data_IF_550779785762
#
_entry.id   IF_550779785762
#
_cell.length_a   1.000
_cell.length_b   1.000
_cell.length_c   1.000
_cell.angle_alpha   90.00
_cell.angle_beta   90.00
_cell.angle_gamma   90.00
#
_symmetry.space_group_name_H-M   'P 1'
#
loop_
_entity.id
_entity.type
_entity.pdbx_description
1 polymer ?
#
# COMPACT_ATOMS: atom_id res chain seq x y z
N UNK A 1 -3.80 24.82 -14.55
CA UNK A 1 -3.12 23.19 -14.62
C UNK A 1 -3.18 22.79 -12.90
N UNK A 2 -3.61 21.94 -12.03
CA UNK A 2 -3.46 21.46 -10.84
C UNK A 2 -2.11 21.28 -10.55
N UNK A 3 -1.18 21.90 -9.67
CA UNK A 3 0.03 21.33 -9.04
C UNK A 3 -0.74 20.25 -8.27
N UNK A 4 -0.06 19.07 -9.16
CA UNK A 4 -0.80 17.85 -8.12
C UNK A 4 0.91 17.25 -7.32
N UNK A 5 0.55 17.52 -5.83
CA UNK A 5 1.79 17.22 -4.89
C UNK A 5 2.43 15.63 -5.48
N UNK A 6 3.64 15.41 -5.49
CA UNK A 6 3.94 13.93 -5.56
C UNK A 6 4.03 13.31 -4.40
N UNK A 7 4.00 11.64 -4.56
CA UNK A 7 3.59 10.89 -3.43
C UNK A 7 3.91 11.21 -2.37
N UNK A 8 3.50 11.40 -0.78
CA UNK A 8 3.97 11.64 0.41
C UNK A 8 4.67 10.10 0.51
N UNK A 9 6.29 10.40 0.98
CA UNK A 9 6.68 8.95 1.65
C UNK A 9 6.43 9.09 3.11
N UNK A 10 6.65 10.05 3.75
CA UNK A 10 6.12 9.81 4.98
C UNK A 10 7.74 9.81 5.94
N UNK A 11 8.47 10.55 4.73
CA UNK A 11 10.36 9.92 5.44
C UNK A 11 10.36 10.19 7.10
N UNK A 12 9.65 11.02 7.56
CA UNK A 12 9.62 11.84 9.12
C UNK A 12 9.58 10.43 9.78
N UNK A 13 8.23 9.88 9.49
CA UNK A 13 7.72 9.09 10.40
C UNK A 13 8.96 7.33 10.10
N UNK A 14 8.94 6.91 8.42
CA UNK A 14 10.39 6.35 8.94
C UNK A 14 11.64 6.32 9.56
N UNK A 15 11.89 7.60 9.09
CA UNK A 15 13.28 7.76 10.43
C UNK A 15 13.02 8.20 11.76
N UNK A 16 11.87 8.14 12.09
CA UNK A 16 11.59 7.76 13.65
C UNK A 16 12.54 6.95 14.41
N UNK A 17 13.17 7.22 15.66
CA UNK A 17 13.80 6.39 16.16
C UNK A 17 13.21 5.62 17.06
N UNK A 18 14.06 4.12 17.12
CA UNK A 18 13.36 3.33 17.67
C UNK A 18 12.46 3.27 19.27
N UNK A 19 12.95 4.04 19.85
CA UNK A 19 12.61 4.98 21.51
C UNK A 19 11.34 6.34 21.21
N UNK A 20 11.00 6.62 19.87
CA UNK A 20 10.09 7.23 19.63
C UNK A 20 9.30 6.39 18.74
N UNK A 21 8.08 6.66 19.51
CA UNK A 21 6.31 6.55 18.75
C UNK A 21 5.51 8.00 19.05
N UNK A 22 4.42 7.85 18.01
CA UNK A 22 3.53 8.36 17.67
C UNK A 22 2.32 7.83 18.46
N UNK A 23 1.82 8.10 19.42
CA UNK A 23 0.46 7.76 20.44
C UNK A 23 -0.86 8.29 19.34
N UNK A 24 -1.31 7.08 19.18
CA UNK A 24 -2.57 7.42 18.47
C UNK A 24 -3.76 6.56 19.07
N UNK A 25 -4.58 7.78 19.06
CA UNK A 25 -6.14 7.85 19.63
C UNK A 25 -7.19 7.43 18.97
N UNK A 26 -7.54 6.48 19.67
CA UNK A 26 -8.48 6.16 18.55
C UNK A 26 -10.23 6.51 19.42
N UNK A 27 -11.66 5.90 18.36
CA UNK A 27 -12.71 6.44 19.20
C UNK A 27 -12.93 4.46 19.33
N UNK A 28 -14.52 4.45 19.71
CA UNK A 28 -14.66 3.01 20.62
C UNK A 28 -14.77 1.78 19.40
N UNK A 29 -14.66 2.64 18.05
CA UNK A 29 -14.43 1.48 17.00
C UNK A 29 -13.13 0.98 16.68
N UNK A 30 -12.04 1.51 17.28
CA UNK A 30 -10.57 1.49 16.94
C UNK A 30 -10.45 2.25 16.01
N UNK A 31 -10.70 3.79 15.13
CA UNK A 31 -10.57 4.07 14.19
C UNK A 31 -9.95 5.66 15.28
N UNK A 32 -8.58 5.63 14.19
CA UNK A 32 -7.45 6.91 14.77
C UNK A 32 -8.30 8.49 14.45
N UNK A 33 -8.14 9.08 15.53
CA UNK A 33 -8.80 10.62 15.73
C UNK A 33 -8.06 11.68 15.11
N UNK A 34 -8.31 12.81 14.88
CA UNK A 34 -7.66 13.98 14.99
C UNK A 34 -6.39 14.20 14.10
N UNK A 35 -5.07 14.93 14.02
CA UNK A 35 -4.38 14.85 13.28
C UNK A 35 -3.67 13.79 13.38
N UNK A 36 -3.24 13.26 13.73
CA UNK A 36 -2.61 11.58 13.97
C UNK A 36 -3.02 10.60 12.87
N UNK A 37 -4.71 10.96 13.17
CA UNK A 37 -4.83 9.68 12.03
C UNK A 37 -4.77 9.98 10.62
N UNK A 38 -4.68 11.87 10.27
CA UNK A 38 -3.62 11.89 8.95
C UNK A 38 -2.29 11.35 8.80
N UNK A 39 -1.61 11.91 9.97
CA UNK A 39 0.04 11.77 9.72
C UNK A 39 0.07 9.55 9.90
N UNK A 40 -0.96 8.95 10.11
CA UNK A 40 -1.30 7.35 10.39
C UNK A 40 -1.48 6.89 8.58
N UNK A 41 -2.35 7.68 8.20
CA UNK A 41 -3.22 7.49 6.98
C UNK A 41 -2.14 7.63 5.78
N UNK A 42 -1.44 8.61 6.14
CA UNK A 42 -0.06 8.97 5.14
C UNK A 42 0.61 7.97 4.76
N UNK A 43 1.35 7.43 6.52
CA UNK A 43 2.17 6.57 6.59
C UNK A 43 2.02 5.00 5.96
N UNK A 44 0.61 4.77 6.37
CA UNK A 44 0.32 3.57 5.71
C UNK A 44 -0.39 3.31 4.14
N UNK A 45 -0.28 4.45 3.64
CA UNK A 45 -0.42 4.73 1.91
C UNK A 45 1.03 4.53 1.73
N UNK A 46 2.47 4.90 2.27
CA UNK A 46 3.48 4.27 2.03
C UNK A 46 3.92 3.08 2.18
N UNK A 47 4.06 2.38 3.40
CA UNK A 47 3.79 0.77 3.85
C UNK A 47 2.70 0.34 2.62
N UNK A 48 1.60 0.36 1.92
CA UNK A 48 0.99 -0.43 1.08
C UNK A 48 1.84 0.02 -0.35
N UNK A 49 2.76 0.79 -0.66
CA UNK A 49 3.60 0.98 -1.87
C UNK A 49 5.23 0.09 -1.46
N UNK A 50 5.41 -0.53 -0.29
CA UNK A 50 6.44 -1.02 -0.25
C UNK A 50 6.29 -2.17 -0.73
N UNK A 51 6.99 -2.97 -1.55
CA UNK A 51 6.66 -3.97 -2.41
C UNK A 51 7.08 -5.58 -1.22
N UNK A 52 7.79 -4.84 -0.45
CA UNK A 52 8.69 -6.12 0.73
C UNK A 52 7.54 -6.04 1.94
N UNK A 53 6.66 -5.40 1.77
CA UNK A 53 5.70 -5.66 2.88
C UNK A 53 4.13 -5.67 2.31
N UNK A 54 3.75 -5.14 1.03
CA UNK A 54 2.44 -5.38 0.74
C UNK A 54 3.06 -6.06 -1.12
N UNK A 55 2.93 -7.04 -0.58
CA UNK A 55 3.47 -7.28 -2.47
C UNK A 55 2.71 -7.29 -3.42
N UNK A 56 2.66 -6.88 -4.71
CA UNK A 56 2.03 -6.52 -5.62
C UNK A 56 1.57 -7.77 -6.52
N UNK A 57 2.39 -9.14 -6.38
CA UNK A 57 1.63 -10.09 -7.39
C UNK A 57 0.91 -10.98 -6.73
N UNK A 58 0.19 -10.44 -5.41
CA UNK A 58 -0.74 -11.35 -5.12
C UNK A 58 -2.00 -10.52 -5.99
N UNK A 59 -3.09 -11.39 -6.17
CA UNK A 59 -4.13 -10.59 -6.89
C UNK A 59 -5.17 -9.91 -5.91
N UNK A 60 -5.27 -10.84 -4.81
CA UNK A 60 -6.23 -10.52 -3.58
C UNK A 60 -5.69 -10.48 -2.48
N UNK A 61 -6.15 -9.44 -1.45
CA UNK A 61 -5.86 -9.10 0.00
C UNK A 61 -5.73 -10.49 0.90
N UNK A 62 -6.76 -11.11 0.55
CA UNK A 62 -6.91 -12.34 1.39
C UNK A 62 -6.07 -13.55 0.67
N UNK A 63 -5.68 -13.53 -0.40
CA UNK A 63 -4.30 -14.91 -0.84
C UNK A 63 -3.33 -14.30 -0.12
N UNK A 64 -2.56 -13.16 0.22
CA UNK A 64 -1.61 -12.84 0.52
C UNK A 64 -1.41 -13.52 2.10
N UNK A 65 -0.08 -14.45 2.12
CA UNK A 65 0.13 -15.07 3.32
C UNK A 65 0.36 -14.14 4.62
N UNK A 66 -0.57 -14.85 6.05
CA UNK A 66 -0.70 -14.39 6.86
C UNK A 66 0.50 -13.52 7.27
N UNK A 67 1.57 -14.21 7.39
CA UNK A 67 3.21 -13.83 7.80
C UNK A 67 3.27 -12.26 6.97
N UNK A 68 2.57 -11.94 6.11
CA UNK A 68 2.59 -10.22 5.72
C UNK A 68 2.19 -9.59 6.53
N UNK A 69 0.71 -9.77 7.09
CA UNK A 69 -0.12 -9.13 8.01
C UNK A 69 0.45 -8.69 9.14
N UNK A 70 1.55 -9.95 9.38
CA UNK A 70 1.64 -9.49 10.94
C UNK A 70 2.95 -9.04 11.05
N UNK A 71 3.88 -9.04 9.68
CA UNK A 71 5.11 -7.77 9.36
C UNK A 71 4.70 -6.82 9.39
N UNK A 72 3.80 -6.30 8.48
CA UNK A 72 3.13 -5.38 8.22
C UNK A 72 2.33 -4.26 9.27
N UNK A 73 2.07 -4.88 10.14
CA UNK A 73 1.98 -4.74 11.66
C UNK A 73 3.07 -4.28 12.53
N UNK A 74 3.82 -5.18 12.57
CA UNK A 74 4.74 -5.28 13.73
C UNK A 74 5.71 -3.98 12.89
N UNK A 75 5.95 -3.35 11.66
CA UNK A 75 6.83 -2.20 11.16
C UNK A 75 5.63 -1.01 11.41
N UNK A 76 4.41 -1.03 11.33
CA UNK A 76 3.87 0.19 12.25
C UNK A 76 3.80 0.38 13.37
N UNK A 77 3.96 -1.01 14.27
CA UNK A 77 3.54 -0.82 15.70
C UNK A 77 5.45 -0.53 16.43
N UNK A 78 6.26 -0.36 15.28
CA UNK A 78 7.45 0.60 15.70
C UNK A 78 7.77 1.83 15.38
N UNK A 79 6.58 2.58 14.95
CA UNK A 79 6.42 3.84 14.75
C UNK A 79 5.36 4.49 16.04
N UNK A 80 4.34 3.56 15.75
CA UNK A 80 3.17 4.02 16.46
C UNK A 80 2.78 3.20 17.81
N UNK A 81 2.65 3.94 18.48
CA UNK A 81 1.45 3.37 19.39
C UNK A 81 0.21 3.00 19.06
N UNK A 82 0.00 1.98 19.06
CA UNK A 82 -1.46 1.39 18.52
C UNK A 82 -2.46 0.81 19.51
N UNK A 83 -3.51 1.20 19.97
CA UNK A 83 -4.77 -0.43 20.28
C UNK A 83 -4.99 -1.02 19.81
N UNK A 84 -5.11 -2.12 20.30
CA UNK A 84 -4.80 -3.72 19.38
C UNK A 84 -6.37 -3.59 18.64
N UNK A 85 -7.70 -2.61 19.12
CA UNK A 85 -8.78 -2.97 18.76
C UNK A 85 -8.49 -1.99 17.38
N UNK A 86 -7.44 -1.36 16.96
CA UNK A 86 -7.28 -0.49 15.63
C UNK A 86 -6.90 -1.53 14.87
N UNK A 87 -6.29 -2.98 15.04
CA UNK A 87 -5.47 -3.29 14.15
C UNK A 87 -6.15 -3.64 12.92
N UNK A 88 -7.54 -3.73 12.70
CA UNK A 88 -8.29 -4.72 11.96
C UNK A 88 -8.88 -3.17 11.08
N UNK A 89 -8.69 -1.75 11.58
CA UNK A 89 -8.76 -0.79 11.28
C UNK A 89 -7.41 -0.21 9.70
N UNK A 90 -6.14 -0.79 10.86
CA UNK A 90 -5.03 -0.67 9.57
C UNK A 90 -5.06 -1.45 8.70
N UNK A 91 -5.42 -2.98 9.13
CA UNK A 91 -5.58 -3.54 8.06
C UNK A 91 -6.30 -3.27 6.85
N UNK A 92 -7.40 -2.89 7.06
CA UNK A 92 -8.34 -2.66 6.39
C UNK A 92 -7.91 -1.18 4.95
N UNK A 93 -7.22 0.18 5.89
CA UNK A 93 -7.01 1.13 5.28
C UNK A 93 -5.50 0.62 4.03
N UNK A 94 -4.79 -0.37 4.87
CA UNK A 94 -3.43 -0.69 4.12
C UNK A 94 -4.03 -1.16 2.86
N UNK A 95 -5.02 -2.48 2.68
CA UNK A 95 -5.64 -2.91 1.87
C UNK A 95 -6.26 -1.96 0.92
N UNK A 96 -6.86 -0.98 1.46
CA UNK A 96 -7.74 -0.05 0.40
C UNK A 96 -6.31 0.70 -0.31
N UNK A 97 -5.46 1.02 0.21
CA UNK A 97 -4.70 1.80 -0.07
C UNK A 97 -3.71 1.09 -1.45
N UNK A 98 -3.35 -0.48 -1.05
CA UNK A 98 -2.71 -1.20 -1.78
C UNK A 98 -3.26 -1.11 -3.07
N UNK A 99 -4.51 -1.63 -2.97
CA UNK A 99 -5.31 -1.73 -4.27
C UNK A 99 -5.35 -0.50 -5.28
N UNK A 100 -5.81 0.43 -4.65
CA UNK A 100 -5.63 2.05 -4.87
C UNK A 100 -4.51 1.98 -6.06
N UNK A 101 -3.45 1.60 -4.94
CA UNK A 101 -2.08 1.68 -5.68
C UNK A 101 -2.00 0.76 -7.17
N UNK A 102 -2.32 -0.16 -6.80
CA UNK A 102 -2.68 -0.93 -8.30
C UNK A 102 -3.24 -0.57 -9.04
N UNK A 103 -4.27 -0.41 -8.93
CA UNK A 103 -5.54 1.23 -10.10
C UNK A 103 -4.95 1.49 -10.83
N UNK A 104 -3.68 2.60 -9.73
CA UNK A 104 -2.92 4.04 -10.52
C UNK A 104 -1.80 3.05 -11.47
N UNK A 105 -1.06 2.20 -10.94
CA UNK A 105 -0.23 1.56 -11.43
C UNK A 105 -0.62 0.98 -13.11
N UNK A 106 -1.67 0.09 -12.63
CA UNK A 106 -2.86 0.14 -14.21
C UNK A 106 -3.27 1.21 -15.01
N UNK A 107 -3.54 2.19 -14.83
CA UNK A 107 -4.22 3.37 -15.16
C UNK A 107 -2.88 4.07 -15.99
N UNK A 108 -1.92 3.94 -15.29
CA UNK A 108 -0.56 4.93 -15.64
C UNK A 108 0.10 4.43 -16.88
N UNK A 109 0.16 2.61 -16.55
CA UNK A 109 1.47 2.01 -17.74
C UNK A 109 0.63 0.98 -18.72
N UNK A 110 -0.70 0.32 -18.41
CA UNK A 110 -0.74 -0.32 -19.43
C UNK A 110 -2.11 0.62 -20.38
N UNK A 111 -1.61 1.45 -21.00
CA UNK A 111 -2.59 2.01 -21.72
C UNK A 111 -3.09 1.05 -23.01
N UNK A 112 -3.74 1.68 -23.66
CA UNK A 112 -4.61 1.15 -24.80
C UNK A 112 -3.75 1.23 -26.22
N UNK A 113 -3.96 -0.17 -26.15
CA UNK A 113 -2.39 -0.82 -27.66
C UNK A 113 -1.21 -1.16 -27.39
N UNK A 114 -1.13 -1.11 -26.04
CA UNK A 114 0.56 -1.57 -25.57
C UNK A 114 0.12 -3.05 -25.51
N UNK A 115 1.28 -3.65 -25.55
CA UNK A 115 1.43 -5.49 -25.23
C UNK A 115 1.76 -5.98 -24.08
N UNK A 116 1.27 -6.65 -23.75
CA UNK A 116 1.60 -7.56 -22.33
C UNK A 116 3.52 -7.70 -21.87
N UNK A 117 4.24 -7.37 -23.15
CA UNK A 117 5.73 -7.64 -23.13
C UNK A 117 6.01 -5.78 -22.57
N UNK A 118 5.78 -5.31 -24.05
CA UNK A 118 6.22 -3.46 -23.45
C UNK A 118 6.15 -3.12 -22.42
N UNK A 119 4.68 -3.32 -21.62
CA UNK A 119 4.04 -3.23 -19.68
C UNK A 119 5.32 -4.04 -18.90
N UNK A 120 5.05 -5.44 -19.40
CA UNK A 120 6.55 -5.97 -18.23
C UNK A 120 7.60 -5.20 -18.26
N UNK A 121 8.33 -4.46 -19.48
CA UNK A 121 10.21 -4.59 -19.48
C UNK A 121 10.18 -2.88 -19.16
N UNK A 122 8.84 -1.89 -18.65
CA UNK A 122 8.87 -0.43 -18.42
C UNK A 122 8.44 -0.53 -16.91
N UNK A 123 8.85 -1.47 -15.54
CA UNK A 123 9.23 -1.62 -14.77
C UNK A 123 9.33 -0.68 -13.82
N UNK A 124 8.35 0.46 -12.65
CA UNK A 124 8.61 1.16 -12.66
C UNK A 124 10.05 1.02 -11.13
N UNK A 125 10.46 2.30 -11.10
CA UNK A 125 11.81 2.37 -10.05
C UNK A 125 11.32 2.09 -8.82
N UNK A 126 10.46 2.15 -8.34
CA UNK A 126 10.29 1.94 -6.84
C UNK A 126 9.49 0.40 -7.10
N UNK A 127 9.37 -0.21 -7.59
CA UNK A 127 8.58 -1.26 -8.05
C UNK A 127 9.56 -2.77 -8.04
N UNK A 128 9.02 -3.91 -7.33
CA UNK A 128 10.19 -4.95 -7.22
C UNK A 128 9.80 -5.43 -8.67
N UNK A 129 10.83 -6.13 -9.56
CA UNK A 129 10.50 -6.49 -10.94
C UNK A 129 9.98 -7.67 -11.31
N UNK A 130 10.07 -8.97 -10.45
CA UNK A 130 9.61 -9.99 -10.16
C UNK A 130 7.64 -10.06 -9.85
N UNK A 131 7.75 -8.95 -9.14
CA UNK A 131 6.22 -8.27 -8.96
C UNK A 131 5.46 -7.74 -9.54
N UNK A 132 6.15 -6.88 -10.82
CA UNK A 132 5.76 -6.28 -11.55
C UNK A 132 5.03 -6.92 -12.58
N UNK A 133 6.37 -8.28 -13.00
CA UNK A 133 5.56 -9.30 -14.19
C UNK A 133 4.69 -9.81 -14.07
N UNK A 134 4.38 -10.00 -12.55
CA UNK A 134 3.32 -11.15 -12.46
C UNK A 134 2.29 -10.39 -12.32
N UNK A 135 2.07 -9.14 -11.93
CA UNK A 135 1.08 -7.99 -11.58
C UNK A 135 0.24 -8.00 -13.20
N UNK A 136 1.01 -7.01 -13.71
CA UNK A 136 1.55 -7.28 -16.00
C UNK A 136 0.23 -8.38 -16.16
N UNK A 137 1.12 -9.38 -15.97
CA UNK A 137 0.32 -11.20 -16.39
C UNK A 137 -1.05 -11.09 -16.03
N UNK A 138 -1.01 -11.01 -14.64
CA UNK A 138 -2.57 -11.10 -14.11
C UNK A 138 -3.36 -9.80 -14.99
N UNK A 139 -3.16 -8.43 -15.48
CA UNK A 139 -3.86 -7.55 -16.00
C UNK A 139 -3.87 -8.03 -17.19
N UNK A 140 -3.24 -8.87 -18.12
CA UNK A 140 -3.42 -9.31 -19.40
C UNK A 140 -5.07 -10.91 -19.49
N UNK A 141 -4.22 -10.87 -18.35
CA UNK A 141 -5.13 -12.54 -18.23
C UNK A 141 -6.55 -12.52 -17.84
N UNK A 142 -6.62 -10.93 -17.23
CA UNK A 142 -8.04 -10.86 -17.32
C UNK A 142 -8.55 -10.83 -18.32
N UNK A 143 -9.69 -11.90 -18.33
CA UNK A 143 -10.99 -11.69 -19.63
C UNK A 143 -11.65 -10.18 -18.97
N UNK A 144 -11.84 -9.73 -20.24
CA UNK A 144 -12.51 -8.64 -20.20
C UNK A 144 -14.09 -8.79 -19.76
N UNK A 145 -14.50 -9.25 -18.29
CA UNK A 145 -15.86 -9.06 -18.20
C UNK A 145 -16.34 -7.78 -17.80
N UNK A 146 -16.61 -6.82 -19.17
CA UNK A 146 -17.08 -5.82 -19.28
C UNK A 146 -18.35 -5.60 -17.98
N UNK A 147 -18.41 -4.72 -16.76
CA UNK A 147 -19.01 -4.46 -15.76
C UNK A 147 -19.81 -3.16 -16.02
#
# INVERSE_FOLDING_TARGET
MRRTRGPTRARDVWNLHEDEKIVVHCNELGQPIKRVASILSTFLGSVARNGQLCPLNYTKWNEMLPSYKVELLKVIERKFLLPKESHDWVLKSVNRKWKEYKAKLKAHWKQDGMTEEEVAHVCPPDVIPHQWRELVHYWFSEKHVSR
#
